data_IF_080965969108
#
_entry.id   IF_080965969108
#
_cell.length_a   1.000
_cell.length_b   1.000
_cell.length_c   1.000
_cell.angle_alpha   90.00
_cell.angle_beta   90.00
_cell.angle_gamma   90.00
#
_symmetry.space_group_name_H-M   'P 1'
#
loop_
_entity.id
_entity.type
_entity.pdbx_description
1 polymer ?
#
# COMPACT_ATOMS: atom_id res chain seq x y z
N UNK A 1 0.65 2.21 14.81
CA UNK A 1 1.50 1.16 14.12
C UNK A 1 1.98 1.49 12.49
N UNK A 2 1.08 1.15 12.29
CA UNK A 2 0.98 1.25 10.51
C UNK A 2 1.36 3.04 10.23
N UNK A 3 0.82 3.51 10.55
CA UNK A 3 1.59 5.15 10.25
C UNK A 3 3.16 5.10 10.26
N UNK A 4 3.67 4.53 11.68
CA UNK A 4 4.64 4.54 11.97
C UNK A 4 5.68 4.33 10.96
N UNK A 5 4.95 2.88 10.21
CA UNK A 5 5.87 2.23 8.94
C UNK A 5 6.17 2.91 7.82
N UNK A 6 4.74 3.47 7.48
CA UNK A 6 4.67 4.07 6.10
C UNK A 6 5.56 5.00 6.13
N UNK A 7 5.37 6.44 7.70
CA UNK A 7 6.21 7.77 7.44
C UNK A 7 7.99 7.51 7.90
N UNK A 8 8.04 6.28 8.42
CA UNK A 8 9.56 6.13 8.52
C UNK A 8 10.32 5.14 7.54
N UNK A 9 9.69 5.35 6.14
CA UNK A 9 9.99 4.28 5.25
C UNK A 9 11.00 4.80 4.67
N UNK A 10 12.66 4.16 4.61
CA UNK A 10 14.08 4.89 4.58
C UNK A 10 14.97 3.75 3.89
N UNK A 11 15.07 3.61 2.62
CA UNK A 11 15.97 2.70 2.18
C UNK A 11 17.47 3.62 1.38
N UNK A 12 18.42 2.81 1.07
CA UNK A 12 19.77 3.43 0.53
C UNK A 12 19.83 2.67 -0.98
N UNK A 13 20.32 3.71 -1.76
CA UNK A 13 20.39 3.38 -2.75
C UNK A 13 21.93 4.06 -3.49
N UNK A 14 22.72 3.81 -4.46
CA UNK A 14 23.78 4.89 -4.81
C UNK A 14 24.59 5.35 -3.66
N UNK A 15 24.90 4.93 -2.83
CA UNK A 15 25.67 5.52 -1.41
C UNK A 15 24.75 7.12 -0.69
N UNK A 16 23.19 6.66 -1.18
CA UNK A 16 22.26 7.90 -0.63
C UNK A 16 21.12 7.25 0.15
N UNK A 17 20.69 8.11 1.30
CA UNK A 17 19.29 7.54 1.59
C UNK A 17 18.03 8.37 1.48
N UNK A 18 17.23 7.36 0.88
CA UNK A 18 16.11 8.16 0.81
C UNK A 18 15.39 7.82 1.09
N UNK A 19 13.94 8.50 2.08
CA UNK A 19 12.73 8.34 2.63
C UNK A 19 11.21 8.28 1.72
N UNK A 20 10.82 7.08 1.49
CA UNK A 20 9.66 7.54 0.68
C UNK A 20 8.48 7.75 1.15
N UNK A 21 7.83 8.48 0.73
CA UNK A 21 6.70 9.99 0.94
C UNK A 21 5.42 9.55 1.19
N UNK A 22 5.39 8.28 0.07
CA UNK A 22 4.02 7.21 -0.37
C UNK A 22 4.15 6.06 -0.27
N UNK A 23 2.94 5.64 -0.25
CA UNK A 23 3.52 3.81 0.28
C UNK A 23 4.32 3.41 0.90
N UNK A 24 4.35 2.11 1.20
CA UNK A 24 5.11 1.14 1.63
C UNK A 24 6.51 0.72 1.46
N UNK A 25 7.32 0.37 2.40
CA UNK A 25 8.87 -0.71 1.50
C UNK A 25 8.06 -1.73 0.91
N UNK A 26 8.57 -2.08 0.12
CA UNK A 26 8.79 -3.70 -0.76
C UNK A 26 9.62 -5.14 0.33
N UNK A 27 9.16 -5.88 0.35
CA UNK A 27 9.38 -6.20 0.53
C UNK A 27 9.23 -6.45 2.51
N UNK A 28 8.71 -5.39 2.96
CA UNK A 28 7.98 -5.68 4.45
C UNK A 28 6.58 -6.51 4.37
N UNK A 29 6.59 -7.55 5.81
CA UNK A 29 5.66 -8.63 5.65
C UNK A 29 4.24 -7.46 5.77
N UNK A 30 4.71 -6.33 7.07
CA UNK A 30 3.67 -5.61 7.31
C UNK A 30 3.42 -4.18 6.41
N UNK A 31 3.70 -4.20 5.54
CA UNK A 31 3.73 -3.30 4.51
C UNK A 31 3.16 -4.05 3.41
N UNK A 32 2.66 -5.66 3.11
CA UNK A 32 2.21 -6.87 2.37
C UNK A 32 0.53 -6.43 2.94
N UNK A 33 0.69 -6.70 4.20
CA UNK A 33 -0.76 -7.05 4.83
C UNK A 33 -1.88 -5.73 4.93
N UNK A 34 -0.79 -4.28 5.12
CA UNK A 34 -1.53 -3.28 4.63
C UNK A 34 -1.65 -3.13 3.49
N UNK A 35 -1.33 -3.52 2.10
CA UNK A 35 -1.60 -3.30 0.92
C UNK A 35 -2.77 -3.90 0.62
N UNK A 36 -2.66 -5.46 1.16
CA UNK A 36 -4.07 -6.30 0.91
C UNK A 36 -5.39 -5.79 1.45
N UNK A 37 -5.00 -5.16 2.59
CA UNK A 37 -6.27 -4.72 3.13
C UNK A 37 -6.67 -3.27 2.49
N UNK A 38 -6.08 -2.27 2.36
CA UNK A 38 -5.94 -1.23 1.63
C UNK A 38 -7.21 -1.37 -0.43
N UNK A 39 -6.36 -2.62 -0.20
CA UNK A 39 -6.81 -2.87 -2.04
C UNK A 39 -7.75 -3.42 -1.85
N UNK A 40 -8.25 -4.68 -0.68
CA UNK A 40 -9.54 -5.13 -0.90
C UNK A 40 -10.75 -3.82 -0.27
N UNK A 41 -10.44 -3.41 0.30
CA UNK A 41 -11.39 -1.98 0.55
C UNK A 41 -11.77 -1.51 -0.53
N UNK A 42 -10.97 -1.22 -1.82
CA UNK A 42 -10.77 -0.47 -3.16
C UNK A 42 -11.50 -0.72 -3.99
N UNK A 43 -11.54 -2.60 -4.07
CA UNK A 43 -11.95 -3.39 -4.74
C UNK A 43 -13.31 -3.35 -4.85
N UNK A 44 -13.99 -3.33 -3.32
CA UNK A 44 -15.28 -3.50 -3.34
C UNK A 44 -16.28 -2.25 -4.20
N UNK A 45 -15.91 -1.12 -4.17
CA UNK A 45 -16.41 -0.07 -5.14
C UNK A 45 -16.52 -0.89 -6.45
N UNK A 46 -15.73 -1.02 -6.85
CA UNK A 46 -15.17 -1.58 -8.31
C UNK A 46 -16.13 -2.91 -8.44
N UNK A 47 -16.08 -3.67 -7.69
CA UNK A 47 -17.47 -5.04 -7.72
C UNK A 47 -18.53 -4.69 -8.19
N UNK A 48 -18.85 -4.03 -6.67
CA UNK A 48 -20.03 -2.80 -6.91
C UNK A 48 -20.75 -2.45 -8.18
N UNK A 49 -19.77 -1.44 -9.04
CA UNK A 49 -19.88 -0.69 -10.08
C UNK A 49 -20.30 -1.83 -11.74
N UNK A 50 -19.33 -2.93 -11.00
CA UNK A 50 -19.42 -3.75 -12.16
C UNK A 50 -20.60 -4.58 -12.12
N UNK A 51 -20.92 -5.33 -10.87
CA UNK A 51 -22.35 -5.80 -10.64
C UNK A 51 -23.85 -5.49 -11.26
N UNK A 52 -23.26 -4.02 -11.21
CA UNK A 52 -24.44 -2.77 -11.55
C UNK A 52 -25.16 -3.25 -13.21
N UNK A 53 -23.63 -2.95 -13.77
CA UNK A 53 -23.61 -2.87 -15.32
C UNK A 53 -23.06 -3.87 -16.19
N UNK A 54 -22.96 -4.84 -15.60
CA UNK A 54 -23.01 -6.31 -16.18
C UNK A 54 -23.77 -7.15 -15.65
N UNK A 55 -25.14 -6.73 -15.47
CA UNK A 55 -26.45 -7.74 -14.80
C UNK A 55 -27.43 -7.75 -16.06
#
# INVERSE_FOLDING_TARGET
MARLILDTNCFSYNNKYYQQTRGGAMGSAFTQVLANIYMYEWEQDLIKHQAIHNG
#
